data_IF_495859795892
#
_entry.id   IF_495859795892
#
_cell.length_a   1.000
_cell.length_b   1.000
_cell.length_c   1.000
_cell.angle_alpha   90.00
_cell.angle_beta   90.00
_cell.angle_gamma   90.00
#
_symmetry.space_group_name_H-M   'P 1'
#
loop_
_entity.id
_entity.type
_entity.pdbx_description
1 polymer ?
#
# COMPACT_ATOMS: atom_id res chain seq x y z
N UNK A 1 -11.27 -4.72 8.65
CA UNK A 1 -11.86 -5.19 7.23
C UNK A 1 -12.45 -6.68 7.39
N UNK A 2 -13.21 -7.05 6.61
CA UNK A 2 -14.31 -8.30 6.96
C UNK A 2 -13.44 -9.04 5.94
N UNK A 3 -12.91 -10.06 6.42
CA UNK A 3 -12.28 -11.35 5.61
C UNK A 3 -13.05 -12.14 4.84
N UNK A 4 -14.33 -12.22 4.93
CA UNK A 4 -15.51 -13.05 3.65
C UNK A 4 -14.88 -12.34 2.63
N UNK A 5 -14.69 -10.92 2.19
CA UNK A 5 -14.81 -10.38 1.31
C UNK A 5 -13.32 -10.41 0.28
N UNK A 6 -12.28 -11.67 1.00
CA UNK A 6 -10.94 -11.23 0.90
C UNK A 6 -10.70 -12.09 -0.77
N UNK A 7 -11.34 -13.00 -0.89
CA UNK A 7 -11.35 -14.14 -2.18
C UNK A 7 -12.11 -12.76 -3.50
N UNK A 8 -12.83 -12.17 -2.75
CA UNK A 8 -13.88 -11.22 -4.13
C UNK A 8 -13.23 -10.29 -4.45
N UNK A 9 -12.48 -9.18 -3.42
CA UNK A 9 -11.12 -8.60 -3.54
C UNK A 9 -9.76 -9.12 -4.48
N UNK A 10 -9.88 -10.17 -4.21
CA UNK A 10 -8.08 -10.63 -4.91
C UNK A 10 -8.49 -10.80 -6.25
N UNK A 11 -10.24 -11.40 -6.45
CA UNK A 11 -10.12 -11.46 -7.73
C UNK A 11 -10.45 -10.75 -8.55
N UNK A 12 -10.98 -9.38 -8.43
CA UNK A 12 -10.71 -8.24 -8.36
C UNK A 12 -9.44 -7.58 -8.56
N UNK A 13 -8.45 -8.05 -8.81
CA UNK A 13 -7.38 -7.57 -8.87
C UNK A 13 -6.47 -7.01 -7.56
N UNK A 14 -6.65 -7.13 -6.12
CA UNK A 14 -6.21 -6.52 -5.19
C UNK A 14 -5.39 -7.38 -4.10
N UNK A 15 -4.10 -7.68 -4.27
CA UNK A 15 -3.22 -7.94 -3.27
C UNK A 15 -3.32 -7.70 -2.21
N UNK A 16 -3.36 -8.91 -1.35
CA UNK A 16 -3.26 -8.69 0.53
C UNK A 16 -1.94 -8.78 0.87
N UNK A 17 -0.52 -7.84 0.50
CA UNK A 17 0.76 -8.02 0.73
C UNK A 17 1.07 -8.28 2.43
N UNK A 18 0.40 -7.58 2.98
CA UNK A 18 0.80 -7.64 4.61
C UNK A 18 -0.16 -8.21 5.63
N UNK A 19 -0.20 -9.11 6.46
CA UNK A 19 -1.18 -9.72 7.24
C UNK A 19 -0.37 -9.03 9.13
N UNK A 20 -1.89 -9.60 9.91
CA UNK A 20 -1.01 -9.53 11.09
C UNK A 20 -0.05 -10.39 11.50
N UNK A 21 0.86 -10.45 12.57
CA UNK A 21 1.14 -12.02 12.81
C UNK A 21 0.55 -13.10 13.01
N UNK A 22 -0.73 -12.94 13.48
CA UNK A 22 -1.49 -14.15 13.35
C UNK A 22 -2.39 -14.36 12.08
N UNK A 23 -2.25 -14.04 10.97
CA UNK A 23 -2.31 -13.82 9.13
C UNK A 23 -4.02 -13.32 9.20
N UNK A 24 -4.91 -12.90 10.63
CA UNK A 24 -6.08 -12.59 10.40
C UNK A 24 -6.60 -11.29 10.03
N UNK A 25 -5.61 -10.47 10.32
CA UNK A 25 -6.34 -9.24 9.79
C UNK A 25 -5.39 -8.33 8.40
N UNK A 26 -5.59 -8.54 7.38
CA UNK A 26 -4.86 -7.34 6.63
C UNK A 26 -4.94 -6.07 6.86
N UNK A 27 -3.19 -5.48 6.87
CA UNK A 27 -2.50 -4.75 7.26
C UNK A 27 -2.20 -3.84 5.82
N UNK A 28 -1.79 -4.35 4.95
CA UNK A 28 -1.10 -3.85 3.74
C UNK A 28 -2.03 -4.36 2.67
N UNK A 29 -2.29 -3.65 1.49
CA UNK A 29 -3.01 -4.05 0.51
C UNK A 29 -2.27 -3.39 -0.90
N UNK A 30 -2.28 -3.48 -1.92
CA UNK A 30 -1.46 -3.67 -3.05
C UNK A 30 -2.27 -3.81 -4.28
N UNK A 31 -2.35 -3.15 -5.31
CA UNK A 31 -2.81 -3.09 -6.63
C UNK A 31 -1.98 -3.58 -7.90
N UNK A 32 -1.22 -4.47 -8.41
CA UNK A 32 -0.27 -4.27 -8.98
C UNK A 32 -0.50 -3.97 -10.23
N UNK A 33 -1.69 -3.93 -10.96
CA UNK A 33 -2.09 -3.35 -12.60
C UNK A 33 -1.41 -1.22 -12.52
N UNK A 34 -1.58 -1.29 -11.25
CA UNK A 34 -1.33 0.35 -11.02
C UNK A 34 0.27 0.69 -10.74
N UNK A 35 0.85 1.81 -11.64
CA UNK A 35 1.95 2.27 -11.60
C UNK A 35 2.87 2.36 -9.90
N UNK A 36 1.76 3.06 -9.09
CA UNK A 36 2.02 2.84 -7.61
C UNK A 36 0.60 2.65 -7.09
N UNK A 37 0.20 1.46 -6.01
CA UNK A 37 -0.99 1.50 -5.56
C UNK A 37 -0.65 0.74 -4.22
N UNK A 38 -0.63 1.47 -3.12
CA UNK A 38 -0.44 0.64 -1.77
C UNK A 38 -1.32 1.14 -0.95
N UNK A 39 -1.70 0.59 -0.35
CA UNK A 39 -2.98 1.09 1.47
C UNK A 39 -2.56 0.33 2.25
N UNK A 40 -2.58 1.10 3.24
CA UNK A 40 -2.23 0.74 5.20
C UNK A 40 -2.76 1.07 5.99
N UNK A 41 -3.30 -0.06 6.73
CA UNK A 41 -3.89 0.14 7.81
C UNK A 41 -3.70 1.40 9.19
N UNK A 42 -2.31 0.80 9.65
CA UNK A 42 -1.31 1.98 10.73
C UNK A 42 -1.30 3.22 9.86
N UNK A 43 -0.54 4.06 10.70
CA UNK A 43 -0.32 5.81 10.82
C UNK A 43 1.49 5.58 9.86
N UNK A 44 1.51 5.13 9.20
CA UNK A 44 3.04 5.28 8.97
C UNK A 44 3.86 7.06 8.78
N UNK A 45 2.83 8.38 8.60
CA UNK A 45 2.99 9.66 8.71
C UNK A 45 3.69 9.73 10.27
N UNK A 46 2.89 8.99 11.26
CA UNK A 46 3.48 9.48 13.05
C UNK A 46 5.22 8.68 13.13
N UNK A 47 5.45 7.66 12.02
CA UNK A 47 7.02 7.31 12.09
C UNK A 47 7.96 8.19 11.02
N UNK A 48 7.54 9.10 10.02
CA UNK A 48 8.30 9.40 9.37
C UNK A 48 9.02 10.87 9.93
N UNK A 49 9.65 11.10 9.49
CA UNK A 49 11.22 12.41 10.05
C UNK A 49 12.02 13.14 9.01
N UNK A 50 12.02 14.22 9.26
CA UNK A 50 12.65 14.79 7.75
C UNK A 50 13.90 14.40 7.28
N UNK A 51 14.89 13.87 7.99
CA UNK A 51 15.79 12.53 7.68
C UNK A 51 15.80 11.90 7.59
N UNK A 52 14.55 11.33 8.12
CA UNK A 52 14.50 9.70 7.49
C UNK A 52 12.83 9.32 7.48
N UNK A 53 12.64 9.98 6.17
CA UNK A 53 11.25 9.85 5.19
C UNK A 53 10.77 8.22 5.48
N UNK A 54 9.58 8.23 5.79
CA UNK A 54 9.34 6.79 6.09
C UNK A 54 8.85 6.29 3.98
N UNK A 55 9.38 5.10 4.19
CA UNK A 55 9.48 4.65 2.50
C UNK A 55 8.12 4.75 1.56
N UNK A 56 6.78 4.61 2.21
CA UNK A 56 5.60 4.67 1.77
C UNK A 56 5.56 6.20 1.04
N UNK A 57 5.95 7.37 1.64
CA UNK A 57 5.94 8.85 1.15
C UNK A 57 6.95 8.93 0.20
N UNK A 58 8.22 8.56 0.27
CA UNK A 58 9.41 8.63 -0.71
C UNK A 58 8.91 8.06 -1.68
N UNK A 59 8.42 6.67 -1.55
CA UNK A 59 8.37 5.63 -3.13
C UNK A 59 6.56 6.34 -3.82
N UNK A 60 5.41 6.73 -2.99
CA UNK A 60 4.59 7.80 -3.15
C UNK A 60 5.68 9.16 -4.58
N UNK A 61 6.12 9.69 -3.87
CA UNK A 61 6.62 11.45 -4.62
C UNK A 61 7.66 10.61 -5.99
N UNK A 62 7.87 9.31 -5.36
CA UNK A 62 9.13 9.02 -6.74
C UNK A 62 8.16 8.41 -7.78
N UNK A 63 6.65 7.83 -7.55
CA UNK A 63 6.45 7.28 -8.38
C UNK A 63 5.13 8.49 -9.15
N UNK A 64 5.24 9.53 -8.31
CA UNK A 64 4.41 10.57 -8.94
C UNK A 64 4.99 11.14 -9.60
N UNK A 65 6.98 11.47 -9.79
CA UNK A 65 7.56 12.10 -10.48
C UNK A 65 7.45 11.83 -11.83
N UNK A 66 7.92 10.34 -11.46
CA UNK A 66 7.74 9.40 -12.92
C UNK A 66 6.57 9.96 -13.60
N UNK A 67 5.64 9.68 -13.32
CA UNK A 67 4.06 9.48 -13.79
C UNK A 67 4.04 11.10 -14.44
N UNK A 68 4.35 12.00 -13.80
CA UNK A 68 4.60 13.20 -14.28
C UNK A 68 5.31 13.86 -15.30
N UNK A 69 6.57 13.01 -15.70
CA UNK A 69 7.43 12.98 -17.19
C UNK A 69 6.85 11.77 -18.01
N UNK A 70 5.72 11.43 -18.29
CA UNK A 70 5.69 10.74 -18.77
C UNK A 70 3.90 11.23 -19.46
N UNK A 71 3.42 12.48 -19.37
CA UNK A 71 2.80 13.23 -19.78
C UNK A 71 3.40 14.35 -20.38
#
# INVERSE_FOLDING_TARGET
MNIAFREKLEEAGMRFSGLSPDGSLPEIIERPDHPWFVGVQFHPELKSKPFDPHPLFTGFVAASMEKSRLV
#
